data_IF_977398039564
#
_entry.id   IF_977398039564
#
_cell.length_a   1.000
_cell.length_b   1.000
_cell.length_c   1.000
_cell.angle_alpha   90.00
_cell.angle_beta   90.00
_cell.angle_gamma   90.00
#
_symmetry.space_group_name_H-M   'P 1'
#
loop_
_entity.id
_entity.type
_entity.pdbx_description
1 polymer ?
#
# COMPACT_ATOMS: atom_id res chain seq x y z
N UNK A 1 -8.33 -10.49 1.84
CA UNK A 1 -8.41 -9.50 2.53
C UNK A 1 -8.06 -9.50 4.20
N UNK A 2 -7.61 -8.79 4.87
CA UNK A 2 -8.12 -8.86 6.67
C UNK A 2 -8.23 -7.53 6.56
N UNK A 3 -9.46 -7.60 7.61
CA UNK A 3 -10.04 -6.54 8.02
C UNK A 3 -9.49 -5.85 9.61
N UNK A 4 -9.38 -4.83 9.50
CA UNK A 4 -9.17 -4.51 11.06
C UNK A 4 -10.76 -4.80 11.55
N UNK A 5 -9.95 -4.92 13.56
CA UNK A 5 -11.19 -5.52 14.26
C UNK A 5 -12.46 -4.55 14.46
N UNK A 6 -12.03 -3.29 14.27
CA UNK A 6 -13.46 -2.25 13.81
C UNK A 6 -13.96 -2.31 12.59
N UNK A 7 -13.50 -2.77 11.56
CA UNK A 7 -14.02 -3.28 10.45
C UNK A 7 -13.24 -1.54 9.41
N UNK A 8 -13.61 -0.53 10.09
CA UNK A 8 -13.11 0.72 9.34
C UNK A 8 -11.87 0.58 8.37
N UNK A 9 -10.89 -0.25 8.52
CA UNK A 9 -10.06 -0.58 7.52
C UNK A 9 -9.28 -1.73 7.28
N UNK A 10 -9.21 -2.17 5.82
CA UNK A 10 -8.51 -3.31 5.87
C UNK A 10 -6.95 -3.42 4.32
N UNK A 11 -6.71 -4.60 4.44
CA UNK A 11 -5.28 -5.26 3.93
C UNK A 11 -5.53 -6.08 2.69
N UNK A 12 -5.46 -5.78 1.36
CA UNK A 12 -5.77 -6.44 0.79
C UNK A 12 -4.30 -7.03 0.24
N UNK A 13 -4.24 -8.82 -0.12
CA UNK A 13 -3.11 -9.33 -0.14
C UNK A 13 -3.28 -10.68 -0.62
N UNK A 14 -2.27 -11.30 -1.26
CA UNK A 14 -2.37 -12.33 -2.32
C UNK A 14 -0.79 -13.50 -1.65
N UNK A 15 -0.73 -14.45 -1.70
CA UNK A 15 0.44 -15.67 -0.96
C UNK A 15 0.59 -16.03 -2.49
N UNK A 16 2.27 -15.49 -2.56
CA UNK A 16 2.54 -16.39 -3.70
C UNK A 16 4.09 -16.93 -3.14
N UNK A 17 4.41 -18.00 -3.30
CA UNK A 17 5.88 -18.95 -2.80
C UNK A 17 6.39 -18.73 -1.16
N UNK A 18 5.08 -18.57 -0.49
CA UNK A 18 5.60 -18.34 0.89
C UNK A 18 5.46 -16.93 1.57
N UNK A 19 5.29 -15.98 0.80
CA UNK A 19 5.01 -14.68 0.93
C UNK A 19 4.07 -14.01 0.91
N UNK A 20 3.70 -13.89 2.27
CA UNK A 20 2.10 -12.79 1.93
C UNK A 20 2.54 -11.23 1.12
N UNK A 21 2.09 -11.05 0.31
CA UNK A 21 2.27 -9.68 -0.80
C UNK A 21 0.70 -8.67 -0.07
N UNK A 22 1.04 -7.71 0.37
CA UNK A 22 0.07 -6.91 0.73
C UNK A 22 0.11 -5.85 -0.58
N UNK A 23 -1.06 -5.33 -1.11
CA UNK A 23 -1.20 -4.50 -2.32
C UNK A 23 -1.76 -3.47 -1.92
N UNK A 24 -0.34 -2.24 -1.68
CA UNK A 24 0.06 -0.99 -1.48
C UNK A 24 -0.65 -0.47 -0.12
N UNK A 25 -1.50 0.43 0.09
CA UNK A 25 -1.99 1.01 1.08
C UNK A 25 -2.59 0.19 1.69
N UNK A 26 -2.96 -0.09 3.37
CA UNK A 26 -4.23 -0.35 3.86
C UNK A 26 -5.36 0.69 3.20
N UNK A 27 -6.51 -0.03 3.33
CA UNK A 27 -7.40 0.89 2.09
C UNK A 27 -8.71 1.06 3.70
N UNK A 28 -9.10 2.05 3.74
CA UNK A 28 -9.94 2.65 4.86
C UNK A 28 -9.44 3.87 5.54
N UNK A 29 -9.96 4.19 6.91
CA UNK A 29 -10.04 5.28 7.74
C UNK A 29 -8.27 4.92 8.25
N UNK A 30 -7.39 5.80 7.79
CA UNK A 30 -5.95 5.88 8.51
C UNK A 30 -5.89 5.96 9.69
N UNK A 31 -6.86 6.03 10.95
CA UNK A 31 -6.75 5.68 12.37
C UNK A 31 -6.62 4.21 12.52
N UNK A 32 -7.43 3.73 11.73
CA UNK A 32 -8.10 1.74 11.75
C UNK A 32 -6.59 1.47 11.42
N UNK A 33 -5.89 1.52 10.73
CA UNK A 33 -4.72 1.10 9.22
C UNK A 33 -3.78 0.31 10.54
N UNK A 34 -3.48 0.96 11.54
CA UNK A 34 -2.02 0.37 12.66
C UNK A 34 -2.83 -1.84 12.73
N UNK A 35 -4.03 -1.46 13.28
CA UNK A 35 -4.90 -2.37 13.92
C UNK A 35 -5.02 -3.55 12.56
N UNK A 36 -4.93 -2.37 11.24
CA UNK A 36 -5.18 -3.70 9.65
C UNK A 36 -4.16 -4.03 9.71
N UNK A 37 -2.93 -3.48 9.66
CA UNK A 37 -1.60 -4.08 9.60
C UNK A 37 -0.98 -5.41 10.98
N UNK A 38 -1.73 -5.06 12.07
CA UNK A 38 -1.73 -5.58 13.34
C UNK A 38 -2.25 -7.28 12.57
N UNK A 39 -3.40 -7.16 12.64
CA UNK A 39 -4.06 -8.17 12.16
C UNK A 39 -3.86 -8.96 11.17
N UNK A 40 -2.61 -8.40 9.84
CA UNK A 40 -2.10 -9.04 8.84
C UNK A 40 -1.16 -10.07 9.25
N UNK A 41 -0.57 -8.99 9.90
CA UNK A 41 0.66 -9.44 10.32
C UNK A 41 0.52 -11.10 11.38
N UNK A 42 -0.28 -10.96 12.34
CA UNK A 42 -0.89 -12.26 12.75
C UNK A 42 -1.29 -13.11 12.20
N UNK A 43 -1.87 -12.69 10.92
CA UNK A 43 -2.36 -13.94 9.93
C UNK A 43 -1.22 -14.30 9.12
N UNK A 44 0.18 -13.71 8.87
CA UNK A 44 1.22 -14.17 8.05
C UNK A 44 2.04 -15.44 9.34
N UNK A 45 2.23 -14.98 10.45
CA UNK A 45 2.84 -15.85 11.44
C UNK A 45 1.83 -17.10 11.63
N UNK A 46 0.78 -17.08 11.40
CA UNK A 46 -0.15 -18.40 11.70
C UNK A 46 0.10 -19.03 11.05
N UNK A 47 0.25 -18.60 9.73
CA UNK A 47 0.80 -19.82 7.78
C UNK A 47 2.43 -19.56 8.12
N UNK A 48 2.91 -19.14 8.87
CA UNK A 48 4.36 -19.19 8.65
C UNK A 48 4.61 -18.29 6.86
N UNK A 49 4.30 -17.63 6.76
CA UNK A 49 4.31 -17.04 5.70
C UNK A 49 5.33 -15.59 5.82
N UNK A 50 6.30 -14.89 5.17
CA UNK A 50 7.00 -13.76 5.06
C UNK A 50 6.03 -12.85 4.54
N UNK A 51 6.23 -11.22 5.55
CA UNK A 51 4.90 -10.45 4.99
C UNK A 51 5.65 -9.30 3.76
N UNK A 52 5.44 -8.85 3.09
CA UNK A 52 5.75 -8.20 2.17
C UNK A 52 4.88 -7.34 1.48
N UNK A 53 5.07 -5.91 1.31
CA UNK A 53 3.95 -4.85 0.37
C UNK A 53 4.43 -4.15 -1.15
N UNK A 54 4.12 -4.23 -1.58
CA UNK A 54 4.06 -3.46 -3.13
C UNK A 54 3.70 -2.08 -3.49
N UNK A 55 4.18 -1.28 -3.87
CA UNK A 55 3.74 -0.10 -3.74
C UNK A 55 2.87 0.63 -2.94
N UNK A 56 3.07 0.63 -1.45
CA UNK A 56 3.07 1.48 -0.45
C UNK A 56 3.37 2.97 -1.05
N UNK A 57 2.48 4.16 -0.54
CA UNK A 57 2.69 5.32 -0.38
C UNK A 57 3.67 5.58 0.86
N UNK A 58 3.95 6.70 0.58
CA UNK A 58 4.74 7.14 1.68
C UNK A 58 4.20 6.99 3.30
N UNK A 59 2.86 7.60 3.49
CA UNK A 59 1.97 7.49 4.19
C UNK A 59 1.86 5.45 4.35
N UNK A 60 1.43 4.86 3.81
CA UNK A 60 1.38 3.77 4.01
C UNK A 60 2.57 2.79 4.58
N UNK A 61 4.03 3.05 3.85
CA UNK A 61 5.48 2.53 3.97
C UNK A 61 5.47 3.30 5.76
N UNK A 62 5.11 4.49 6.07
CA UNK A 62 5.74 4.91 7.23
C UNK A 62 4.84 3.81 8.92
N UNK A 63 3.39 3.22 8.49
CA UNK A 63 2.60 2.58 8.92
C UNK A 63 3.47 1.16 9.41
N UNK A 64 3.57 0.40 7.49
CA UNK A 64 4.37 -0.98 8.25
C UNK A 64 5.33 -0.47 8.58
N UNK A 65 6.65 0.49 8.61
CA UNK A 65 7.57 0.92 9.42
C UNK A 65 7.42 0.93 10.94
N UNK A 66 6.42 1.25 11.72
CA UNK A 66 5.91 1.54 12.91
C UNK A 66 5.43 0.15 13.53
N UNK A 67 5.22 -0.73 12.42
CA UNK A 67 4.96 -2.69 12.81
C UNK A 67 5.97 -3.04 12.90
N UNK A 68 7.28 -2.50 11.97
CA UNK A 68 8.27 -3.18 12.26
C UNK A 68 8.60 -3.73 10.59
N UNK A 69 8.00 -3.33 9.94
CA UNK A 69 8.87 -3.82 8.72
C UNK A 69 9.93 -2.93 8.02
N UNK A 70 10.53 -3.16 7.08
CA UNK A 70 11.75 -2.11 6.56
C UNK A 70 11.23 -1.76 5.31
N UNK A 71 11.14 -0.37 4.69
CA UNK A 71 10.56 0.37 3.50
C UNK A 71 11.52 0.63 2.86
N UNK A 72 11.82 0.47 1.36
CA UNK A 72 12.66 0.47 0.74
C UNK A 72 12.04 1.50 -0.51
N UNK A 73 12.78 2.62 -1.24
CA UNK A 73 12.25 2.97 -1.95
C UNK A 73 12.00 1.89 -3.47
N UNK A 74 10.90 2.13 -4.05
CA UNK A 74 10.94 1.28 -5.23
C UNK A 74 10.43 2.35 -6.71
N UNK A 75 10.50 3.79 -6.54
CA UNK A 75 10.16 4.54 -7.31
C UNK A 75 8.67 5.50 -7.14
N UNK A 76 9.42 6.36 -8.42
CA UNK A 76 8.07 7.37 -8.31
C UNK A 76 6.57 7.08 -8.72
N UNK A 77 5.47 7.25 -8.76
CA UNK A 77 4.34 6.82 -9.39
C UNK A 77 4.15 8.68 -10.11
N UNK A 78 4.15 8.47 -11.17
CA UNK A 78 3.40 9.96 -12.17
C UNK A 78 2.01 10.37 -12.21
N UNK A 79 1.60 11.17 -11.15
CA UNK A 79 0.56 11.47 -10.92
C UNK A 79 0.17 12.74 -11.58
N UNK A 80 -0.72 12.94 -12.86
CA UNK A 80 -1.40 13.66 -13.64
C UNK A 80 -2.40 13.85 -12.53
N UNK A 81 -2.73 15.58 -13.01
CA UNK A 81 -4.37 16.50 -11.80
C UNK A 81 -4.92 17.15 -13.19
N UNK A 82 -5.87 16.13 -13.34
CA UNK A 82 -6.78 16.17 -14.21
C UNK A 82 -7.69 17.82 -15.10
N UNK A 83 -7.58 18.42 -13.75
CA UNK A 83 -7.90 19.61 -13.76
C UNK A 83 -7.27 20.61 -14.29
N UNK A 84 -5.96 20.31 -14.21
CA UNK A 84 -4.86 21.45 -15.13
C UNK A 84 -4.37 20.88 -16.00
N UNK A 85 -4.49 19.29 -16.33
CA UNK A 85 -3.81 18.72 -17.06
C UNK A 85 -3.77 19.05 -18.80
N UNK A 86 -3.62 19.84 -19.47
CA UNK A 86 -3.64 19.84 -21.02
C UNK A 86 -2.42 19.11 -22.47
N UNK A 87 -3.03 18.27 -23.00
CA UNK A 87 -2.40 18.13 -24.49
C UNK A 87 -2.21 19.16 -25.17
N UNK A 88 -3.25 20.18 -25.00
CA UNK A 88 -2.86 21.13 -26.18
C UNK A 88 -1.77 22.15 -26.35
N UNK A 89 -0.98 22.11 -24.95
CA UNK A 89 -0.10 22.91 -25.00
C UNK A 89 1.35 22.74 -25.47
N UNK A 90 2.42 23.91 -25.56
CA UNK A 90 3.38 23.06 -26.24
C UNK A 90 4.46 22.65 -25.42
N UNK A 91 4.28 22.51 -24.16
CA UNK A 91 4.92 21.53 -23.39
C UNK A 91 4.53 20.00 -23.33
N UNK A 92 3.46 19.81 -24.37
CA UNK A 92 2.81 18.36 -24.52
C UNK A 92 2.91 17.87 -25.84
N UNK A 93 3.60 18.91 -26.81
CA UNK A 93 4.70 18.05 -28.45
C UNK A 93 5.14 16.90 -28.46
N UNK A 94 5.29 16.54 -27.20
CA UNK A 94 6.15 15.22 -27.77
C UNK A 94 5.12 13.89 -27.59
N UNK A 95 4.45 14.03 -26.91
CA UNK A 95 2.86 12.90 -26.61
C UNK A 95 1.84 13.32 -26.88
N UNK A 96 1.62 14.18 -27.90
CA UNK A 96 0.51 14.65 -28.23
C UNK A 96 0.40 13.64 -29.87
#
# INVERSE_FOLDING_TARGET
>A
VVFASSGRACITYRVEVGVCLASGDPVGDHRAWPQAVDAWLRLCQTYGWAPGVMGASSQGAQTYREAGLTALELGDEAILRPADFKLSGPEMRGVR
#
